data_IF_156407803695
#
_entry.id   IF_156407803695
#
_cell.length_a   1.000
_cell.length_b   1.000
_cell.length_c   1.000
_cell.angle_alpha   90.00
_cell.angle_beta   90.00
_cell.angle_gamma   90.00
#
_symmetry.space_group_name_H-M   'P 1'
#
loop_
_entity.id
_entity.type
_entity.pdbx_description
1 polymer ?
#
# COMPACT_ATOMS: atom_id res chain seq x y z
N UNK A 1 -8.61 10.32 -13.53
CA UNK A 1 -8.07 10.46 -14.84
C UNK A 1 -6.48 10.96 -15.23
N UNK A 2 -6.00 12.06 -14.33
CA UNK A 2 -4.42 12.51 -13.96
C UNK A 2 -3.58 11.35 -14.10
N UNK A 3 -3.63 10.08 -13.19
CA UNK A 3 -2.38 9.37 -12.96
C UNK A 3 -2.28 8.08 -14.37
N UNK A 4 -3.81 8.03 -14.59
CA UNK A 4 -3.67 7.13 -15.96
C UNK A 4 -3.07 7.49 -16.85
N UNK A 5 -3.58 8.64 -17.15
CA UNK A 5 -2.92 9.70 -18.29
C UNK A 5 -0.72 9.80 -18.40
N UNK A 6 -0.30 9.88 -17.25
CA UNK A 6 0.90 10.10 -16.69
C UNK A 6 1.55 8.80 -16.92
N UNK A 7 0.91 7.60 -16.45
CA UNK A 7 1.31 6.11 -16.75
C UNK A 7 1.34 6.25 -18.46
N UNK A 8 0.69 6.31 -19.20
CA UNK A 8 0.32 6.05 -20.74
C UNK A 8 1.55 7.00 -20.87
N UNK A 9 1.72 7.77 -20.86
CA UNK A 9 2.30 9.02 -21.14
C UNK A 9 4.42 8.79 -20.94
N UNK A 10 4.21 8.15 -19.58
CA UNK A 10 5.65 7.14 -19.25
C UNK A 10 5.89 6.02 -20.14
N UNK A 11 4.74 5.15 -20.56
CA UNK A 11 4.66 4.39 -21.10
C UNK A 11 4.44 3.90 -22.84
N UNK A 12 5.01 5.56 -23.13
CA UNK A 12 4.26 5.04 -24.43
C UNK A 12 3.16 4.63 -25.13
N UNK A 13 2.43 4.61 -24.22
CA UNK A 13 0.51 4.88 -24.53
C UNK A 13 0.49 3.06 -24.53
N UNK A 14 1.19 2.75 -24.16
CA UNK A 14 0.99 0.70 -24.02
C UNK A 14 0.73 0.65 -22.19
N UNK A 15 0.67 1.10 -21.39
CA UNK A 15 1.11 0.81 -19.92
C UNK A 15 1.77 0.14 -19.19
N UNK A 16 1.61 0.38 -17.91
CA UNK A 16 2.85 -0.21 -16.94
C UNK A 16 2.69 -2.01 -17.14
N UNK A 17 3.76 -2.62 -16.92
CA UNK A 17 4.29 -3.93 -16.76
C UNK A 17 3.33 -4.65 -15.82
N UNK A 18 3.87 -4.41 -14.60
CA UNK A 18 3.59 -4.36 -13.38
C UNK A 18 2.64 -3.80 -12.57
N UNK A 19 1.61 -4.04 -12.24
CA UNK A 19 0.87 -2.59 -10.62
C UNK A 19 0.87 -3.09 -9.74
N UNK A 20 0.82 -2.71 -8.48
CA UNK A 20 0.21 -2.89 -7.43
C UNK A 20 -1.15 -2.07 -6.89
N UNK A 21 -1.80 -2.43 -6.51
CA UNK A 21 -2.93 -1.58 -5.94
C UNK A 21 -2.98 -2.07 -4.55
N UNK A 22 -3.18 -1.05 -3.76
CA UNK A 22 -2.36 -1.17 -2.57
C UNK A 22 -3.79 -0.35 -1.67
N UNK A 23 -5.27 -0.15 -2.32
CA UNK A 23 -6.26 0.87 -1.74
C UNK A 23 -7.42 -0.75 -1.21
N UNK A 24 -8.02 -1.07 -2.15
CA UNK A 24 -9.15 -1.74 -2.35
C UNK A 24 -10.43 -1.22 -2.54
N UNK A 25 -10.62 0.32 -3.06
CA UNK A 25 -11.67 0.42 -3.64
C UNK A 25 -11.83 0.23 -4.94
N UNK A 26 -13.37 0.47 -5.84
CA UNK A 26 -13.54 0.29 -6.85
C UNK A 26 -12.52 0.93 -7.88
N UNK A 27 -12.84 1.97 -7.41
CA UNK A 27 -11.96 3.33 -8.42
C UNK A 27 -10.46 2.59 -8.35
N UNK A 28 -9.38 2.57 -7.29
CA UNK A 28 -8.13 2.11 -7.55
C UNK A 28 -8.16 0.97 -8.10
N UNK A 29 -8.71 -0.27 -8.11
CA UNK A 29 -8.73 -1.35 -8.85
C UNK A 29 -9.01 -1.34 -10.18
N UNK A 30 -10.23 -0.67 -10.39
CA UNK A 30 -10.05 0.01 -11.87
C UNK A 30 -9.29 0.75 -12.83
N UNK A 31 -8.46 1.73 -11.83
CA UNK A 31 -7.48 2.57 -12.27
C UNK A 31 -6.08 1.71 -12.37
N UNK A 32 -5.82 0.55 -11.89
CA UNK A 32 -4.68 -0.42 -11.60
C UNK A 32 -4.80 -1.49 -12.84
N UNK A 33 -5.86 -1.69 -13.13
CA UNK A 33 -6.71 -2.50 -14.33
C UNK A 33 -6.33 -1.91 -15.81
N UNK A 34 -6.72 -0.63 -15.62
CA UNK A 34 -6.57 0.13 -16.87
C UNK A 34 -5.66 1.23 -17.11
N UNK A 35 -4.33 1.20 -16.02
CA UNK A 35 -3.23 1.75 -16.05
C UNK A 35 -1.88 0.34 -16.65
N UNK A 36 -2.59 -0.99 -16.50
CA UNK A 36 -1.12 -1.69 -17.19
C UNK A 36 -1.49 -2.17 -18.37
N UNK A 37 -0.83 -2.48 -19.18
CA UNK A 37 -0.53 -3.23 -20.48
C UNK A 37 -1.34 -4.42 -21.10
N UNK A 38 -1.84 -4.92 -21.91
CA UNK A 38 -1.83 -6.19 -22.48
C UNK A 38 -0.85 -7.18 -22.20
N UNK A 39 -1.73 -8.66 -21.30
CA UNK A 39 -0.52 -9.30 -20.83
C UNK A 39 0.23 -9.16 -19.82
N UNK A 40 0.21 -7.61 -19.23
CA UNK A 40 1.03 -7.31 -17.91
C UNK A 40 0.03 -7.85 -16.95
N UNK A 41 0.29 -7.06 -15.12
CA UNK A 41 0.37 -7.97 -13.94
C UNK A 41 -0.76 -7.01 -13.58
N UNK A 42 -1.88 -7.25 -12.44
CA UNK A 42 -1.88 -6.62 -10.98
C UNK A 42 -2.13 -7.48 -10.13
N UNK A 43 -1.45 -7.26 -9.04
CA UNK A 43 -1.13 -7.64 -7.88
C UNK A 43 -1.53 -6.27 -6.68
N UNK A 44 -3.14 -7.18 -6.19
CA UNK A 44 -3.48 -6.35 -5.08
C UNK A 44 -3.23 -6.62 -3.83
N UNK A 45 -3.11 -6.07 -2.88
CA UNK A 45 -3.01 -6.03 -1.59
C UNK A 45 -3.71 -4.91 -0.81
N UNK A 46 -4.07 -4.36 -1.03
CA UNK A 46 -5.70 -3.93 -0.49
C UNK A 46 -6.52 -4.53 -0.61
N UNK A 47 -7.33 -4.76 0.64
CA UNK A 47 -8.95 -4.96 0.65
C UNK A 47 -9.56 -4.91 -0.25
N UNK A 48 -10.31 -5.63 -0.89
CA UNK A 48 -11.28 -4.77 -1.91
C UNK A 48 -12.77 -5.07 -0.97
N UNK A 49 -13.72 -4.19 -1.08
CA UNK A 49 -14.87 -3.74 -0.59
C UNK A 49 -15.32 -3.29 -1.51
N UNK A 50 -16.76 -4.26 -1.87
CA UNK A 50 -17.63 -3.91 -2.53
C UNK A 50 -17.06 -3.53 -4.01
N UNK A 51 -16.02 -4.21 -4.24
CA UNK A 51 -15.37 -4.13 -5.80
C UNK A 51 -15.85 -5.41 -6.69
N UNK A 52 -16.53 -4.50 -7.91
CA UNK A 52 -17.06 -5.75 -8.91
C UNK A 52 -16.40 -5.29 -9.94
N UNK A 53 -15.85 -6.49 -10.46
CA UNK A 53 -14.93 -6.48 -12.09
C UNK A 53 -16.24 -7.00 -12.79
N UNK A 54 -16.00 -6.50 -14.07
CA UNK A 54 -16.89 -6.57 -15.11
C UNK A 54 -15.87 -7.83 -16.25
N UNK A 55 -16.61 -8.99 -16.02
CA UNK A 55 -16.15 -10.17 -16.91
C UNK A 55 -15.64 -9.87 -18.07
N UNK A 56 -16.35 -9.28 -19.27
CA UNK A 56 -15.94 -8.59 -20.50
C UNK A 56 -14.71 -7.96 -20.71
N UNK A 57 -14.91 -6.83 -19.69
CA UNK A 57 -13.78 -6.21 -19.31
C UNK A 57 -12.42 -6.63 -19.14
N UNK A 58 -12.34 -7.71 -18.10
CA UNK A 58 -11.71 -7.88 -17.54
C UNK A 58 -10.71 -9.21 -18.74
N UNK A 59 -11.32 -9.75 -19.66
CA UNK A 59 -11.33 -10.77 -20.87
C UNK A 59 -10.76 -10.09 -21.83
N UNK A 60 -11.32 -8.83 -22.32
CA UNK A 60 -10.54 -8.20 -23.13
C UNK A 60 -9.49 -7.29 -22.72
N UNK A 61 -9.27 -6.58 -21.35
CA UNK A 61 -8.07 -6.32 -21.02
C UNK A 61 -6.60 -6.70 -21.08
N UNK A 62 -6.56 -8.18 -20.98
CA UNK A 62 -5.96 -9.51 -21.03
C UNK A 62 -4.92 -8.91 -20.04
N UNK A 63 -5.31 -8.67 -18.56
CA UNK A 63 -4.51 -8.62 -17.58
C UNK A 63 -4.45 -9.86 -16.57
N UNK A 64 -2.98 -10.26 -16.14
CA UNK A 64 -2.93 -10.93 -15.10
C UNK A 64 -3.60 -10.54 -13.53
N UNK A 65 -4.62 -11.01 -13.15
CA UNK A 65 -5.38 -10.26 -11.84
C UNK A 65 -4.84 -11.18 -10.58
N UNK A 66 -4.08 -10.64 -9.91
CA UNK A 66 -3.73 -11.96 -8.69
C UNK A 66 -3.60 -10.89 -7.17
N UNK A 67 -4.22 -11.73 -6.41
CA UNK A 67 -4.00 -11.08 -4.37
C UNK A 67 -4.30 -11.84 -3.35
N UNK A 68 -4.33 -11.19 -2.77
CA UNK A 68 -4.71 -11.73 -1.50
C UNK A 68 -3.85 -11.39 -0.23
N UNK A 69 -4.21 -12.21 1.32
CA UNK A 69 -3.10 -11.93 2.44
C UNK A 69 -1.83 -12.04 1.64
N UNK A 70 -0.88 -10.86 2.08
CA UNK A 70 0.44 -10.55 2.12
C UNK A 70 0.85 -12.33 2.77
N UNK A 71 1.81 -13.03 2.64
CA UNK A 71 2.42 -14.02 3.33
C UNK A 71 3.65 -14.03 4.17
N UNK A 72 3.14 -12.94 5.06
CA UNK A 72 4.30 -11.66 5.94
C UNK A 72 5.65 -12.68 6.90
N UNK A 73 5.05 -14.39 7.36
CA UNK A 73 6.10 -15.14 7.76
C UNK A 73 7.50 -15.30 6.96
N UNK A 74 6.44 -15.92 5.95
CA UNK A 74 7.51 -16.39 4.85
C UNK A 74 9.28 -15.20 4.25
N UNK A 75 8.53 -14.01 3.82
CA UNK A 75 9.10 -12.77 3.91
C UNK A 75 9.97 -12.74 4.76
N UNK A 76 9.53 -12.21 6.29
CA UNK A 76 9.99 -11.51 7.44
C UNK A 76 12.00 -11.93 7.74
N UNK A 77 12.26 -12.90 7.74
CA UNK A 77 13.80 -13.19 7.63
C UNK A 77 14.13 -12.34 6.50
N UNK A 78 14.07 -12.47 5.71
CA UNK A 78 14.50 -11.36 4.07
C UNK A 78 14.04 -9.97 4.26
N UNK A 79 13.18 -9.97 5.14
CA UNK A 79 12.73 -7.87 5.41
C UNK A 79 13.93 -7.95 6.35
N UNK A 80 13.76 -8.51 7.50
CA UNK A 80 14.70 -8.14 8.33
C UNK A 80 16.37 -8.11 8.28
N UNK A 81 17.17 -8.73 7.15
CA UNK A 81 17.83 -8.53 6.55
C UNK A 81 18.39 -7.20 5.82
N UNK A 82 17.17 -7.22 5.17
CA UNK A 82 17.27 -6.00 4.48
C UNK A 82 16.95 -4.59 5.35
N UNK A 83 16.85 -4.39 5.90
CA UNK A 83 16.45 -3.67 7.00
C UNK A 83 17.34 -3.14 7.87
N UNK A 84 18.50 -4.20 8.46
CA UNK A 84 19.70 -4.42 9.52
C UNK A 84 20.91 -3.85 8.40
N UNK A 85 20.74 -4.86 7.26
CA UNK A 85 21.78 -4.07 6.21
C UNK A 85 21.13 -2.42 5.09
N UNK A 86 20.42 -1.66 5.68
CA UNK A 86 19.95 -0.34 4.96
C UNK A 86 19.71 -0.46 3.92
N UNK A 87 19.36 -1.49 3.06
CA UNK A 87 19.02 -1.51 1.86
C UNK A 87 17.05 -1.27 1.73
N UNK A 88 16.65 -1.70 3.21
CA UNK A 88 15.20 -0.71 2.74
C UNK A 88 15.30 0.24 4.29
N UNK A 89 14.44 1.26 4.29
CA UNK A 89 14.03 2.09 5.42
C UNK A 89 12.79 2.40 5.68
N UNK A 90 11.75 1.17 6.10
CA UNK A 90 10.64 1.30 6.69
C UNK A 90 10.60 2.14 7.52
N UNK A 91 10.61 2.43 8.42
CA UNK A 91 10.78 3.94 9.63
C UNK A 91 10.70 5.00 9.01
N UNK A 92 10.66 5.25 7.59
CA UNK A 92 10.12 6.62 7.16
C UNK A 92 9.15 6.96 7.29
N UNK A 93 7.94 6.07 7.25
CA UNK A 93 6.31 6.36 6.95
C UNK A 93 5.74 6.69 8.20
N UNK A 94 6.92 6.19 9.30
CA UNK A 94 6.17 7.11 11.12
C UNK A 94 7.05 8.51 11.21
N UNK A 95 5.95 9.18 10.48
CA UNK A 95 6.33 10.93 10.57
C UNK A 95 5.43 11.14 12.08
N UNK A 96 4.84 10.42 13.10
CA UNK A 96 4.01 11.22 14.16
C UNK A 96 4.60 10.10 15.31
N UNK A 97 5.37 10.69 16.12
CA UNK A 97 5.58 9.88 17.66
C UNK A 97 4.51 10.28 18.45
N UNK A 98 3.69 9.39 18.78
CA UNK A 98 2.59 10.03 20.16
C UNK A 98 3.18 9.00 21.32
N UNK A 99 2.44 9.76 22.59
CA UNK A 99 2.49 8.36 24.07
C UNK A 99 0.99 7.06 23.49
N UNK A 100 1.17 6.27 24.44
CA UNK A 100 -0.22 5.27 24.07
C UNK A 100 -1.33 6.10 24.24
N UNK A 101 -1.49 6.99 25.38
CA UNK A 101 -2.65 7.50 25.45
C UNK A 101 -3.15 8.47 25.00
N UNK A 102 -2.27 9.01 23.52
CA UNK A 102 -2.51 9.80 22.82
C UNK A 102 -3.08 8.94 21.78
N UNK A 103 -3.30 7.57 21.70
CA UNK A 103 -3.73 6.96 20.36
C UNK A 103 -4.91 7.52 18.75
N UNK A 104 -6.01 8.01 19.79
CA UNK A 104 -7.25 8.71 19.53
C UNK A 104 -6.57 9.97 18.46
N UNK A 105 -5.55 10.50 19.15
CA UNK A 105 -5.21 11.59 17.98
C UNK A 105 -4.22 11.06 17.14
N UNK A 106 -3.63 10.03 17.22
CA UNK A 106 -2.79 9.45 16.09
C UNK A 106 -3.60 9.31 15.03
N UNK A 107 -4.65 8.17 15.33
CA UNK A 107 -5.77 7.75 14.40
C UNK A 107 -6.20 9.21 13.97
N UNK A 108 -6.67 10.04 14.13
CA UNK A 108 -7.09 11.46 13.72
C UNK A 108 -6.34 11.67 13.31
N UNK A 109 -5.18 11.86 13.11
CA UNK A 109 -4.34 12.62 12.45
C UNK A 109 -3.75 11.77 11.05
N UNK A 110 -3.99 10.41 10.89
CA UNK A 110 -4.04 9.74 10.30
C UNK A 110 -5.13 9.52 8.88
N UNK A 111 -6.52 9.78 9.39
CA UNK A 111 -7.83 10.01 8.78
C UNK A 111 -7.58 11.53 8.05
N UNK A 112 -7.25 12.61 8.97
CA UNK A 112 -6.98 14.01 8.65
C UNK A 112 -5.69 14.28 7.00
N UNK A 113 -4.74 12.95 7.06
CA UNK A 113 -3.60 13.07 6.58
C UNK A 113 -2.81 14.36 6.69
N UNK A 114 -2.87 14.20 7.87
CA UNK A 114 -1.65 14.93 8.77
C UNK A 114 -0.24 14.50 8.60
N UNK A 115 -0.40 12.94 8.70
CA UNK A 115 0.82 12.12 8.97
C UNK A 115 0.61 11.14 8.02
N UNK A 116 1.17 10.05 7.37
CA UNK A 116 1.51 8.79 6.67
C UNK A 116 1.42 7.60 7.96
N UNK A 117 1.96 7.45 9.39
CA UNK A 117 1.96 6.70 9.83
C UNK A 117 2.55 6.96 11.02
N UNK A 118 1.10 7.03 12.29
CA UNK A 118 1.67 7.22 14.23
C UNK A 118 2.61 6.37 14.55
N UNK A 119 3.82 6.12 15.53
CA UNK A 119 4.70 5.40 16.30
C UNK A 119 3.70 5.65 17.10
N UNK A 120 3.23 4.71 18.32
CA UNK A 120 3.35 4.99 19.65
C UNK A 120 3.65 4.12 20.73
N UNK A 121 4.23 5.30 21.64
CA UNK A 121 5.14 4.76 22.72
C UNK A 121 4.94 4.18 23.80
N UNK A 122 4.63 3.11 23.94
CA UNK A 122 4.08 2.87 25.71
C UNK A 122 5.19 4.13 26.63
N UNK A 123 4.42 4.59 27.39
CA UNK A 123 4.70 5.20 28.59
C UNK A 123 5.97 4.20 29.16
N UNK A 124 7.26 4.80 29.54
CA UNK A 124 8.46 4.04 29.83
C UNK A 124 7.46 4.48 31.82
N UNK A 125 7.67 3.45 32.10
CA UNK A 125 6.67 3.58 33.67
C UNK A 125 7.80 4.84 34.64
N UNK A 126 7.42 5.59 34.93
CA UNK A 126 8.22 6.61 35.69
C UNK A 126 9.63 6.14 36.35
N UNK A 127 10.83 6.59 36.24
CA UNK A 127 11.60 6.01 37.24
C UNK A 127 11.00 5.80 38.89
N UNK A 128 10.62 4.77 39.33
CA UNK A 128 10.60 5.09 40.99
C UNK A 128 12.00 5.28 41.33
N UNK A 129 11.55 6.23 41.97
CA UNK A 129 12.75 7.03 42.98
C UNK A 129 12.40 6.71 44.31
N UNK A 130 13.66 6.18 44.16
CA UNK A 130 13.97 5.44 45.57
C UNK A 130 14.87 6.34 46.93
#
# INVERSE_FOLDING_TARGET
MKVLRAIKELTNGIGAESVLECVGTQESMMQAMNSTRPGGYVSYVGVPHDVALDGEQLFFSHVHLHGGPAPVRRYLPELIELVLNEKIKPGKVFDLTLPLDQVAEGYRAMDQRRTIKTLLCPQQSGSRSR
#
